data_IF_664581209251
#
_entry.id   IF_664581209251
#
_cell.length_a   1.000
_cell.length_b   1.000
_cell.length_c   1.000
_cell.angle_alpha   90.00
_cell.angle_beta   90.00
_cell.angle_gamma   90.00
#
_symmetry.space_group_name_H-M   'P 1'
#
loop_
_entity.id
_entity.type
_entity.pdbx_description
1 polymer ?
#
# COMPACT_ATOMS: atom_id res chain seq x y z
N UNK A 1 -24.12 8.18 -4.37
CA UNK A 1 -23.00 7.62 -3.74
C UNK A 1 -22.91 6.21 -3.85
N UNK A 2 -21.64 5.63 -4.36
CA UNK A 2 -21.38 4.39 -3.84
C UNK A 2 -21.08 3.64 -3.02
N UNK A 3 -22.00 2.60 -2.80
CA UNK A 3 -22.08 1.98 -1.49
C UNK A 3 -21.27 0.84 -1.36
N UNK A 4 -20.42 0.89 -1.77
CA UNK A 4 -19.90 -0.75 -1.55
C UNK A 4 -18.74 -0.39 -0.85
N UNK A 5 -18.43 -1.30 -0.24
CA UNK A 5 -16.93 -1.56 0.70
C UNK A 5 -15.96 -0.94 1.08
N UNK A 6 -15.37 -0.97 -0.87
CA UNK A 6 -14.01 -0.06 -1.08
C UNK A 6 -14.45 1.30 -0.83
N UNK A 7 -15.96 1.97 -1.19
CA UNK A 7 -16.14 3.61 -1.59
C UNK A 7 -16.18 4.08 -0.03
N UNK A 8 -16.97 2.76 1.04
CA UNK A 8 -16.58 3.39 2.37
C UNK A 8 -15.10 3.23 3.08
N UNK A 9 -14.24 2.59 3.08
CA UNK A 9 -13.37 2.74 3.20
C UNK A 9 -12.50 3.73 2.68
N UNK A 10 -12.50 4.28 1.63
CA UNK A 10 -11.41 5.00 1.01
C UNK A 10 -11.78 6.32 1.84
N UNK A 11 -12.41 6.56 2.78
CA UNK A 11 -12.39 7.73 3.69
C UNK A 11 -11.22 7.16 4.73
N UNK A 12 -10.87 6.10 4.88
CA UNK A 12 -9.85 5.61 6.12
C UNK A 12 -8.08 5.64 5.39
N UNK A 13 -8.28 5.76 3.96
CA UNK A 13 -7.44 6.08 3.94
C UNK A 13 -5.89 6.80 4.07
N UNK A 14 -4.87 6.35 4.50
CA UNK A 14 -3.87 7.37 5.65
C UNK A 14 -2.39 7.32 4.47
N UNK A 15 -1.70 8.10 4.94
CA UNK A 15 -0.69 8.63 3.67
C UNK A 15 0.92 8.58 4.44
N UNK A 16 1.35 7.27 4.16
CA UNK A 16 3.06 6.91 4.35
C UNK A 16 3.97 7.78 2.76
N UNK A 17 4.94 8.41 3.68
CA UNK A 17 5.98 8.91 2.34
C UNK A 17 7.09 8.43 2.71
N UNK A 18 7.86 8.26 1.70
CA UNK A 18 8.95 7.04 2.03
C UNK A 18 10.17 8.16 1.16
N UNK A 19 11.37 8.64 1.50
CA UNK A 19 11.99 9.18 0.66
C UNK A 19 13.65 8.72 0.89
N UNK A 20 14.36 8.51 -0.34
CA UNK A 20 15.65 7.91 -0.30
C UNK A 20 16.35 8.58 -1.56
N UNK A 21 17.78 8.49 -1.25
CA UNK A 21 18.38 9.13 -2.29
C UNK A 21 19.56 7.86 -2.56
N UNK A 22 19.98 7.22 -4.10
CA UNK A 22 19.97 6.02 -4.05
C UNK A 22 20.26 6.17 -5.82
N UNK A 23 21.12 4.66 -6.09
CA UNK A 23 21.25 4.48 -7.30
C UNK A 23 19.75 3.80 -8.14
N UNK A 24 19.63 3.60 -9.42
CA UNK A 24 18.51 2.74 -9.96
C UNK A 24 18.40 2.72 -11.61
N UNK A 25 18.15 1.70 -11.95
CA UNK A 25 18.51 1.26 -13.29
C UNK A 25 17.04 1.41 -13.64
N UNK A 26 16.92 2.05 -15.01
CA UNK A 26 15.84 2.51 -15.68
C UNK A 26 15.39 1.16 -16.70
N UNK A 27 14.79 -0.09 -16.23
CA UNK A 27 14.32 -1.27 -17.68
C UNK A 27 13.13 -1.01 -18.07
N UNK A 28 12.80 -1.40 -19.51
CA UNK A 28 12.16 -1.85 -20.03
C UNK A 28 11.43 -2.77 -20.13
N UNK A 29 10.24 -3.72 -19.56
CA UNK A 29 9.09 -4.68 -19.80
C UNK A 29 8.62 -4.19 -20.98
N UNK A 30 8.13 -4.77 -22.10
CA UNK A 30 6.98 -4.49 -23.19
C UNK A 30 7.06 -3.07 -23.78
N UNK A 31 6.23 -2.47 -23.06
CA UNK A 31 5.59 -1.22 -22.91
C UNK A 31 5.80 -0.20 -22.39
N UNK A 32 6.35 -1.04 -21.03
CA UNK A 32 6.47 -0.09 -19.64
C UNK A 32 7.91 -0.26 -19.46
N UNK A 33 8.28 1.53 -18.65
CA UNK A 33 9.41 1.35 -18.38
C UNK A 33 9.26 1.51 -16.50
N UNK A 34 10.27 0.59 -15.90
CA UNK A 34 10.19 0.07 -14.61
C UNK A 34 11.45 0.65 -13.58
N UNK A 35 11.51 0.98 -12.80
CA UNK A 35 12.76 1.14 -11.61
C UNK A 35 12.81 -0.28 -11.18
N UNK A 36 14.69 -0.52 -10.88
CA UNK A 36 14.95 -1.60 -10.87
C UNK A 36 16.24 -1.24 -9.82
N UNK A 37 16.19 -2.07 -8.67
CA UNK A 37 18.21 -1.86 -8.41
C UNK A 37 17.63 -1.93 -7.04
N UNK A 38 18.99 -2.17 -6.28
CA UNK A 38 19.04 -2.50 -4.59
C UNK A 38 18.24 -1.00 -3.76
N UNK A 39 18.47 -0.13 -4.09
CA UNK A 39 18.01 1.04 -3.32
C UNK A 39 15.92 1.41 -3.67
N UNK A 40 16.10 0.74 -5.06
CA UNK A 40 14.56 0.53 -5.06
C UNK A 40 13.96 -0.24 -4.40
N UNK A 41 14.25 -1.57 -4.39
CA UNK A 41 13.79 -2.90 -3.24
C UNK A 41 13.99 -2.34 -1.97
N UNK A 42 14.68 -1.29 -1.18
CA UNK A 42 14.76 -1.00 0.03
C UNK A 42 13.66 0.50 0.26
N UNK A 43 13.70 1.29 -0.61
CA UNK A 43 12.07 1.82 -0.48
C UNK A 43 10.90 1.25 -0.67
N UNK A 44 10.89 -0.21 -1.09
CA UNK A 44 9.25 -0.76 -1.27
C UNK A 44 9.66 -1.61 0.08
N UNK A 45 10.95 -1.82 0.39
CA UNK A 45 10.49 -2.50 2.08
C UNK A 45 10.73 -1.91 3.26
N UNK A 46 11.05 -0.52 2.96
CA UNK A 46 10.71 0.72 4.24
C UNK A 46 8.88 1.23 4.15
N UNK A 47 8.79 0.73 3.09
CA UNK A 47 7.05 1.20 2.95
C UNK A 47 5.75 0.34 3.84
N UNK A 48 6.66 -1.47 3.78
CA UNK A 48 6.40 -2.61 4.63
C UNK A 48 6.64 -2.56 5.62
N UNK A 49 7.40 -1.58 6.56
CA UNK A 49 8.14 -1.39 8.08
C UNK A 49 6.84 -1.95 8.89
N UNK A 50 7.26 -2.05 10.64
CA UNK A 50 6.75 -2.23 11.53
C UNK A 50 6.23 -1.12 12.27
N UNK A 51 6.20 0.53 11.69
CA UNK A 51 6.02 1.39 12.33
C UNK A 51 4.57 1.55 12.68
N UNK A 52 4.20 1.77 14.50
CA UNK A 52 2.69 2.00 14.71
C UNK A 52 1.79 3.16 13.98
N UNK A 53 2.39 3.96 13.44
CA UNK A 53 1.51 5.39 12.62
C UNK A 53 1.36 4.94 11.15
N UNK A 54 0.24 5.44 10.89
CA UNK A 54 -0.56 5.23 9.45
C UNK A 54 -0.03 6.29 9.14
N UNK A 55 0.37 7.70 9.21
CA UNK A 55 0.31 8.57 8.66
C UNK A 55 1.52 9.48 8.66
N UNK A 56 2.97 9.28 8.31
CA UNK A 56 4.18 9.73 8.54
C UNK A 56 5.17 9.74 6.95
N UNK A 57 6.07 10.63 6.90
CA UNK A 57 7.47 10.62 6.33
C UNK A 57 8.59 10.53 7.15
N UNK A 58 8.98 8.88 6.34
CA UNK A 58 10.03 8.39 6.71
C UNK A 58 11.10 8.61 5.66
N UNK A 59 12.66 9.00 5.90
CA UNK A 59 13.52 9.20 5.08
C UNK A 59 14.89 8.49 5.43
N UNK A 60 15.96 8.33 4.82
CA UNK A 60 16.91 7.61 4.47
C UNK A 60 18.00 9.20 5.29
N UNK A 61 19.32 8.41 5.61
CA UNK A 61 20.30 9.15 6.01
C UNK A 61 20.73 10.11 4.75
N UNK A 62 20.70 9.23 3.59
CA UNK A 62 21.59 10.21 2.48
C UNK A 62 20.24 11.14 1.91
N UNK A 63 19.41 10.86 1.89
CA UNK A 63 18.16 11.77 1.38
C UNK A 63 18.19 12.91 2.78
N UNK A 64 18.12 12.63 3.68
CA UNK A 64 18.64 13.65 4.98
C UNK A 64 18.92 14.63 4.91
N UNK A 65 20.58 13.88 4.56
CA UNK A 65 21.46 14.61 4.86
C UNK A 65 21.86 16.16 3.79
N UNK A 66 20.87 16.20 2.86
CA UNK A 66 20.19 17.30 1.52
C UNK A 66 19.47 17.55 1.89
N UNK A 67 18.86 17.88 2.90
CA UNK A 67 17.83 18.79 4.07
C UNK A 67 17.84 19.80 4.44
N UNK A 68 17.13 21.10 4.00
CA UNK A 68 17.78 22.24 5.02
C UNK A 68 17.61 22.29 6.63
N UNK A 69 18.36 22.56 7.30
CA UNK A 69 18.39 23.09 8.76
C UNK A 69 16.65 23.18 9.14
N UNK A 70 15.57 23.82 8.79
CA UNK A 70 14.68 24.07 9.64
C UNK A 70 13.89 23.08 8.92
N UNK A 71 13.88 22.42 8.28
CA UNK A 71 13.51 20.72 7.58
C UNK A 71 13.44 20.00 8.39
N UNK A 72 15.36 19.46 8.33
CA UNK A 72 15.47 18.70 9.47
C UNK A 72 15.48 18.57 11.40
N UNK A 73 15.20 20.07 11.49
CA UNK A 73 14.37 20.30 13.12
C UNK A 73 13.68 19.18 13.06
N UNK A 74 12.66 18.90 12.24
CA UNK A 74 11.10 18.06 12.37
C UNK A 74 10.95 17.36 12.59
N UNK A 75 12.48 16.27 12.28
CA UNK A 75 12.43 14.46 12.04
C UNK A 75 12.87 14.39 13.66
N UNK A 76 12.61 13.45 13.52
CA UNK A 76 13.06 12.49 14.93
C UNK A 76 13.56 10.77 14.26
N UNK A 77 15.05 10.63 15.28
CA UNK A 77 15.70 9.21 14.71
C UNK A 77 14.89 8.08 14.86
N UNK A 78 14.90 7.53 13.67
CA UNK A 78 13.74 6.05 14.39
C UNK A 78 15.08 4.93 13.82
N UNK A 79 15.36 3.83 14.17
CA UNK A 79 15.50 2.76 13.62
C UNK A 79 15.23 1.70 13.36
N UNK A 80 15.08 0.67 12.05
CA UNK A 80 13.69 0.01 11.36
C UNK A 80 15.22 -1.40 11.18
N UNK A 81 14.24 -2.34 11.85
CA UNK A 81 15.42 -3.71 10.93
C UNK A 81 14.65 -4.15 9.66
N UNK A 82 15.18 -4.17 8.46
CA UNK A 82 14.61 -4.59 7.29
C UNK A 82 15.35 -5.54 6.62
N UNK A 83 14.86 -6.60 5.97
CA UNK A 83 15.21 -7.41 5.70
C UNK A 83 16.44 -7.45 4.56
N UNK A 84 17.42 -8.52 4.95
CA UNK A 84 18.63 -8.40 3.65
C UNK A 84 18.96 -6.93 3.95
N UNK A 85 18.69 -6.05 4.86
CA UNK A 85 19.07 -4.60 5.02
C UNK A 85 19.84 -4.55 6.35
N UNK A 86 19.29 -5.35 7.14
CA UNK A 86 19.68 -5.66 8.55
C UNK A 86 18.71 -4.17 9.23
N UNK A 87 19.81 -3.39 10.07
CA UNK A 87 19.55 -2.42 10.88
C UNK A 87 19.78 -0.70 10.21
N UNK A 88 18.71 -0.33 9.79
CA UNK A 88 18.55 0.75 8.53
C UNK A 88 18.17 1.98 10.16
N UNK A 89 18.86 3.22 9.96
CA UNK A 89 19.12 4.40 10.52
C UNK A 89 18.14 5.20 9.63
N UNK A 90 17.05 5.86 10.54
CA UNK A 90 16.09 6.79 9.15
C UNK A 90 15.55 7.95 10.55
N UNK A 91 15.16 8.82 9.88
CA UNK A 91 14.99 9.66 10.00
C UNK A 91 13.00 10.50 9.62
N UNK A 92 12.27 10.06 11.29
CA UNK A 92 10.98 10.33 11.15
C UNK A 92 9.91 11.20 11.51
N UNK A 93 8.97 11.62 10.70
CA UNK A 93 8.33 12.84 10.97
C UNK A 93 6.93 12.68 10.81
N UNK A 94 6.10 12.00 11.88
CA UNK A 94 4.75 12.00 12.17
C UNK A 94 3.87 13.02 11.63
N UNK A 95 2.59 12.71 10.71
CA UNK A 95 1.35 14.13 10.17
C UNK A 95 0.93 14.05 11.59
N UNK A 96 1.10 15.00 12.35
CA UNK A 96 -0.22 15.08 13.44
C UNK A 96 -1.50 15.50 13.22
N UNK A 97 -2.31 14.46 12.83
CA UNK A 97 -3.27 14.33 12.79
C UNK A 97 -4.34 13.87 14.00
N UNK A 98 -4.76 14.35 14.50
CA UNK A 98 -5.66 14.49 16.18
C UNK A 98 -6.52 13.19 16.14
N UNK A 99 -6.87 12.52 15.05
CA UNK A 99 -7.44 11.28 14.97
C UNK A 99 -8.27 10.44 13.11
N UNK A 100 -8.36 9.35 12.50
CA UNK A 100 -8.23 8.57 13.41
C UNK A 100 -7.29 7.75 13.30
N UNK A 101 -7.07 6.74 13.97
CA UNK A 101 -6.58 5.55 13.94
C UNK A 101 -7.03 4.78 12.93
N UNK A 102 -6.64 3.78 12.19
CA UNK A 102 -7.48 2.93 11.12
C UNK A 102 -7.96 2.26 11.96
N UNK A 103 -9.35 2.04 12.01
CA UNK A 103 -10.46 1.24 12.54
C UNK A 103 -9.72 -0.24 12.03
N UNK A 104 -9.77 -0.89 13.07
CA UNK A 104 -8.64 -2.06 13.39
C UNK A 104 -9.66 -3.07 12.42
N UNK A 105 -9.52 -3.60 11.12
CA UNK A 105 -10.14 -4.40 10.31
C UNK A 105 -9.99 -6.04 10.92
N UNK A 106 -11.24 -6.20 12.19
CA UNK A 106 -11.31 -7.18 12.90
C UNK A 106 -11.09 -8.48 11.83
N UNK A 107 -9.86 -9.06 10.82
CA UNK A 107 -9.75 -10.12 10.48
C UNK A 107 -10.95 -10.62 9.85
N UNK A 108 -10.88 -9.68 8.35
CA UNK A 108 -11.84 -10.73 7.11
C UNK A 108 -12.20 -11.90 6.97
N UNK A 109 -13.24 -12.26 7.89
CA UNK A 109 -13.23 -13.78 7.78
C UNK A 109 -13.23 -14.31 6.25
N UNK A 110 -12.03 -15.08 5.81
CA UNK A 110 -12.01 -15.61 4.59
C UNK A 110 -13.18 -16.29 4.24
N UNK A 111 -13.81 -16.79 4.79
CA UNK A 111 -15.01 -17.65 4.38
C UNK A 111 -16.36 -17.00 4.03
N UNK A 112 -16.71 -16.01 5.05
CA UNK A 112 -17.91 -15.00 4.61
C UNK A 112 -17.33 -14.20 3.26
N UNK A 113 -16.05 -13.69 3.30
CA UNK A 113 -15.89 -12.75 2.06
C UNK A 113 -15.55 -14.17 0.58
N UNK A 114 -15.68 -15.09 0.54
CA UNK A 114 -15.61 -15.86 -0.48
C UNK A 114 -16.90 -16.35 -0.81
N UNK A 115 -17.52 -16.75 0.70
CA UNK A 115 -19.21 -16.79 0.07
C UNK A 115 -19.87 -15.37 -0.54
N UNK A 116 -20.26 -14.46 0.06
CA UNK A 116 -20.22 -13.13 -0.78
C UNK A 116 -19.91 -13.07 -2.09
N UNK A 117 -18.40 -13.87 -2.44
CA UNK A 117 -18.09 -13.28 -3.83
C UNK A 117 -18.54 -14.40 -4.71
N UNK A 118 -19.07 -15.96 -4.02
CA UNK A 118 -19.26 -16.81 -4.71
C UNK A 118 -20.51 -16.69 -5.44
N UNK A 119 -21.38 -15.96 -4.10
CA UNK A 119 -22.81 -15.76 -4.51
C UNK A 119 -22.87 -14.42 -5.53
N UNK A 120 -21.95 -13.47 -5.89
CA UNK A 120 -21.74 -12.66 -6.91
C UNK A 120 -21.97 -13.40 -8.10
N UNK A 121 -20.51 -14.65 -8.41
CA UNK A 121 -20.47 -15.31 -9.29
C UNK A 121 -21.44 -16.23 -9.76
N UNK A 122 -21.81 -16.91 -9.07
CA UNK A 122 -23.35 -17.73 -9.06
C UNK A 122 -24.70 -16.76 -10.16
N UNK A 123 -24.49 -15.67 -9.52
CA UNK A 123 -25.78 -15.16 -10.10
C UNK A 123 -25.30 -14.35 -12.13
N UNK A 124 -24.11 -14.35 -12.22
CA UNK A 124 -23.54 -14.28 -13.99
C UNK A 124 -23.90 -15.50 -14.61
N UNK A 125 -23.56 -16.93 -13.81
CA UNK A 125 -23.78 -18.36 -14.50
C UNK A 125 -24.80 -18.34 -14.82
N UNK A 126 -26.00 -18.11 -14.42
CA UNK A 126 -27.60 -18.75 -13.95
C UNK A 126 -28.57 -17.63 -15.73
N UNK A 127 -27.90 -16.64 -16.09
CA UNK A 127 -28.00 -15.42 -16.89
C UNK A 127 -27.96 -16.01 -18.20
N UNK A 128 -26.72 -16.80 -18.37
CA UNK A 128 -26.25 -17.90 -19.81
C UNK A 128 -27.22 -19.11 -20.44
N UNK A 129 -27.87 -19.58 -19.58
CA UNK A 129 -28.57 -20.91 -19.97
C UNK A 129 -30.10 -21.10 -20.44
N UNK A 130 -31.18 -19.77 -21.01
CA UNK A 130 -31.71 -19.62 -21.27
C UNK A 130 -32.15 -19.03 -22.62
N UNK A 131 -31.19 -19.78 -23.62
CA UNK A 131 -31.31 -19.76 -25.05
C UNK A 131 -31.16 -20.86 -26.02
N UNK A 132 -32.26 -21.08 -26.52
CA UNK A 132 -32.14 -22.20 -27.61
C UNK A 132 -32.10 -23.68 -27.10
N UNK A 133 -33.73 -24.32 -27.55
CA UNK A 133 -34.30 -24.69 -28.59
C UNK A 133 -35.71 -25.29 -28.40
N UNK A 134 -35.99 -24.48 -29.29
CA UNK A 134 -37.60 -24.50 -29.78
C UNK A 134 -37.24 -25.78 -31.11
N UNK A 135 -37.41 -26.71 -31.31
CA UNK A 135 -37.44 -27.75 -32.55
C UNK A 135 -38.44 -28.63 -32.16
N UNK A 136 -39.36 -29.02 -33.04
CA UNK A 136 -41.19 -29.62 -33.43
C UNK A 136 -40.65 -31.16 -33.28
N UNK A 137 -41.51 -32.02 -32.13
CA UNK A 137 -42.29 -32.69 -32.82
C UNK A 137 -44.00 -32.71 -32.83
#
# INVERSE_FOLDING_TARGET
>A
ACGCDPCLQSKNLRLKIVAHKGEFTVQKIRRFEELAGEDVILVHRLLKNDLNSDEYWLVTADFFADLSKPNKDRFSKVTQEIDSFGSVKLNYLEFSTPEPRNEKVERRSRFVNWLVQAGHFSRRSLKRGRSGKSAQQ
#
